data_IF_604403573571
#
_entry.id   IF_604403573571
#
_cell.length_a   1.000
_cell.length_b   1.000
_cell.length_c   1.000
_cell.angle_alpha   90.00
_cell.angle_beta   90.00
_cell.angle_gamma   90.00
#
_symmetry.space_group_name_H-M   'P 1'
#
loop_
_entity.id
_entity.type
_entity.pdbx_description
1 polymer ?
#
# COMPACT_ATOMS: atom_id res chain seq x y z
N UNK A 1 -1.68 -23.65 -22.25
CA UNK A 1 -1.03 -22.84 -21.05
C UNK A 1 0.15 -22.49 -21.45
N UNK A 2 0.75 -23.01 -22.31
CA UNK A 2 2.18 -22.07 -22.81
C UNK A 2 2.37 -21.14 -23.78
N UNK A 3 1.69 -20.36 -24.55
CA UNK A 3 1.48 -19.21 -25.51
C UNK A 3 1.31 -17.95 -24.56
N UNK A 4 0.31 -18.32 -23.68
CA UNK A 4 -0.32 -17.45 -22.81
C UNK A 4 0.67 -16.65 -22.39
N UNK A 5 1.25 -17.47 -21.67
CA UNK A 5 2.33 -17.17 -20.55
C UNK A 5 3.58 -16.31 -21.69
N UNK A 6 3.90 -17.14 -22.67
CA UNK A 6 5.36 -16.20 -23.72
C UNK A 6 4.20 -14.82 -23.74
N UNK A 7 3.11 -14.56 -24.01
CA UNK A 7 2.77 -13.17 -24.58
C UNK A 7 2.15 -11.99 -23.71
N UNK A 8 2.02 -12.66 -22.64
CA UNK A 8 2.45 -11.48 -21.11
C UNK A 8 3.79 -11.55 -21.25
N UNK A 9 5.19 -12.27 -21.20
CA UNK A 9 6.02 -11.77 -21.40
C UNK A 9 6.81 -10.91 -22.08
N UNK A 10 6.31 -11.13 -23.46
CA UNK A 10 6.61 -10.64 -24.37
C UNK A 10 5.74 -8.98 -24.30
N UNK A 11 4.73 -8.55 -24.11
CA UNK A 11 4.09 -7.56 -23.39
C UNK A 11 4.86 -6.52 -22.81
N UNK A 12 4.92 -7.26 -22.02
CA UNK A 12 6.14 -6.87 -20.52
C UNK A 12 7.22 -6.37 -20.85
N UNK A 13 7.66 -7.18 -21.92
CA UNK A 13 9.63 -7.12 -22.15
C UNK A 13 9.21 -5.81 -23.66
N UNK A 14 8.40 -5.78 -24.29
CA UNK A 14 8.32 -4.33 -25.47
C UNK A 14 7.64 -2.88 -24.73
N UNK A 15 7.54 -3.30 -23.82
CA UNK A 15 6.86 -1.57 -23.45
C UNK A 15 8.60 -1.03 -22.61
N UNK A 16 9.20 -2.05 -22.28
CA UNK A 16 10.27 -1.46 -20.93
C UNK A 16 12.00 -1.95 -21.41
N UNK A 17 11.89 -2.33 -22.56
CA UNK A 17 13.32 -2.82 -22.61
C UNK A 17 14.23 -3.65 -21.47
N UNK A 18 13.69 -4.87 -21.18
CA UNK A 18 13.76 -5.62 -20.93
C UNK A 18 14.88 -6.92 -21.36
N UNK A 19 15.84 -7.13 -21.47
CA UNK A 19 16.55 -8.14 -21.86
C UNK A 19 18.21 -8.82 -21.32
N UNK A 20 18.74 -9.44 -20.45
CA UNK A 20 19.35 -10.08 -20.69
C UNK A 20 20.38 -9.09 -19.23
N UNK A 21 19.97 -9.31 -17.64
CA UNK A 21 21.15 -9.76 -16.43
C UNK A 21 20.25 -9.92 -15.18
N UNK A 22 20.38 -11.11 -14.47
CA UNK A 22 19.62 -11.06 -13.29
C UNK A 22 19.91 -9.63 -12.17
N UNK A 23 21.42 -9.69 -12.13
CA UNK A 23 22.62 -8.76 -11.43
C UNK A 23 21.76 -7.45 -12.06
N UNK A 24 21.85 -7.11 -13.33
CA UNK A 24 20.81 -5.49 -13.58
C UNK A 24 19.70 -5.48 -13.81
N UNK A 25 19.01 -6.19 -13.27
CA UNK A 25 17.53 -6.24 -12.93
C UNK A 25 17.37 -6.35 -11.34
N UNK A 26 17.66 -7.20 -10.96
CA UNK A 26 17.86 -6.51 -9.19
C UNK A 26 18.66 -5.53 -8.70
N UNK A 27 19.85 -4.84 -9.48
CA UNK A 27 20.75 -3.60 -9.23
C UNK A 27 19.39 -2.49 -9.56
N UNK A 28 18.85 -2.70 -10.98
CA UNK A 28 17.32 -1.69 -11.36
C UNK A 28 16.36 -1.65 -10.37
N UNK A 29 15.60 -2.66 -9.42
CA UNK A 29 14.86 -2.74 -8.36
C UNK A 29 15.05 -2.31 -7.40
N UNK A 30 16.89 -2.70 -6.80
CA UNK A 30 17.09 -2.21 -5.73
C UNK A 30 17.00 -0.44 -5.41
N UNK A 31 17.68 0.04 -6.76
CA UNK A 31 17.73 1.65 -7.27
C UNK A 31 16.33 2.36 -7.47
N UNK A 32 15.01 1.56 -7.77
CA UNK A 32 14.33 2.44 -7.96
C UNK A 32 12.95 2.47 -6.55
N UNK A 33 12.76 3.65 -6.41
CA UNK A 33 12.05 3.92 -5.11
C UNK A 33 10.78 3.42 -5.54
N UNK A 34 9.77 2.03 -5.06
CA UNK A 34 8.72 1.91 -5.52
C UNK A 34 8.25 2.84 -4.78
N UNK A 35 8.47 3.79 -3.16
CA UNK A 35 7.79 4.08 -1.85
C UNK A 35 7.26 5.67 -3.33
N UNK A 36 7.62 5.86 -3.99
CA UNK A 36 7.73 7.27 -4.60
C UNK A 36 6.32 7.49 -5.52
N UNK A 37 5.17 8.06 -4.62
CA UNK A 37 4.00 9.16 -5.00
C UNK A 37 3.15 8.63 -5.60
N UNK A 38 2.24 7.55 -5.03
CA UNK A 38 0.82 7.03 -4.98
C UNK A 38 0.12 7.87 -4.94
N UNK A 39 0.48 9.30 -3.83
CA UNK A 39 -0.40 10.25 -2.77
C UNK A 39 0.26 11.34 -3.85
N UNK A 40 0.93 11.81 -4.43
CA UNK A 40 1.36 12.53 -5.21
C UNK A 40 0.61 13.26 -6.88
N UNK A 41 0.75 12.08 -7.48
CA UNK A 41 -0.12 11.74 -8.75
C UNK A 41 -1.46 11.86 -8.87
N UNK A 42 -2.29 11.93 -7.17
CA UNK A 42 -3.45 11.86 -7.53
C UNK A 42 -4.33 13.34 -7.06
N UNK A 43 -3.01 14.08 -5.56
CA UNK A 43 -3.58 15.15 -5.37
C UNK A 43 -3.72 16.02 -6.21
N UNK A 44 -3.35 16.07 -7.51
CA UNK A 44 -3.29 17.52 -8.82
C UNK A 44 -5.16 17.77 -9.36
N UNK A 45 -6.00 16.55 -8.99
CA UNK A 45 -7.08 16.65 -10.18
C UNK A 45 -8.30 17.50 -8.29
N UNK A 46 -8.14 17.52 -7.18
CA UNK A 46 -9.05 17.75 -6.41
C UNK A 46 -9.82 19.16 -6.84
N UNK A 47 -11.30 19.22 -7.47
CA UNK A 47 -11.78 20.29 -7.82
C UNK A 47 -12.27 20.67 -6.40
N UNK A 48 -12.37 21.91 -6.50
CA UNK A 48 -13.05 22.97 -5.05
C UNK A 48 -14.03 22.28 -4.38
N UNK A 49 -15.31 21.56 -5.87
CA UNK A 49 -16.68 20.80 -5.35
C UNK A 49 -16.30 19.27 -4.68
N UNK A 50 -15.41 18.35 -5.28
CA UNK A 50 -14.36 17.55 -4.10
C UNK A 50 -14.03 17.82 -2.80
N UNK A 51 -13.78 18.97 -2.80
CA UNK A 51 -12.59 19.46 -1.52
C UNK A 51 -13.60 19.76 -0.13
N UNK A 52 -14.99 20.48 -0.75
CA UNK A 52 -16.01 21.07 0.17
C UNK A 52 -16.90 19.65 0.32
N UNK A 53 -17.13 18.66 -0.36
CA UNK A 53 -18.08 17.47 -0.30
C UNK A 53 -16.80 16.64 1.30
N UNK A 54 -15.90 16.74 0.89
CA UNK A 54 -14.71 15.65 1.57
C UNK A 54 -15.12 16.54 3.41
N UNK A 55 -14.90 17.89 3.17
CA UNK A 55 -15.12 18.69 4.48
C UNK A 55 -16.48 18.02 4.83
N UNK A 56 -17.53 18.49 4.35
CA UNK A 56 -18.93 18.01 4.59
C UNK A 56 -19.11 16.67 5.01
N UNK A 57 -18.76 15.39 4.43
CA UNK A 57 -18.46 13.99 4.68
C UNK A 57 -17.78 13.72 6.11
N UNK A 58 -16.93 14.44 6.20
CA UNK A 58 -16.05 14.06 7.58
C UNK A 58 -16.84 14.73 8.77
N UNK A 59 -17.12 16.48 8.54
CA UNK A 59 -18.19 17.21 9.81
C UNK A 59 -19.04 16.11 9.80
N UNK A 60 -20.19 15.73 8.89
CA UNK A 60 -21.56 15.08 8.98
C UNK A 60 -21.20 13.96 9.31
N UNK A 61 -20.27 12.88 9.55
CA UNK A 61 -19.86 11.71 9.82
C UNK A 61 -19.26 11.75 11.55
N UNK A 62 -19.05 12.99 12.45
CA UNK A 62 -18.68 13.18 13.70
C UNK A 62 -20.16 12.83 14.62
N UNK A 63 -19.64 12.56 15.67
CA UNK A 63 -21.04 12.36 16.78
C UNK A 63 -21.67 13.57 17.33
N UNK A 64 -20.55 14.76 17.15
CA UNK A 64 -21.15 15.56 17.71
C UNK A 64 -22.21 17.03 16.95
N UNK A 65 -21.91 16.40 15.54
CA UNK A 65 -22.72 16.92 14.78
C UNK A 65 -24.08 16.30 15.24
N UNK A 66 -24.53 15.12 15.14
CA UNK A 66 -25.84 14.47 14.88
C UNK A 66 -26.43 15.11 16.55
N UNK A 67 -25.99 15.26 18.00
CA UNK A 67 -25.96 16.50 18.92
C UNK A 67 -26.44 17.87 18.61
N UNK A 68 -26.11 18.41 17.77
CA UNK A 68 -25.94 19.62 17.53
C UNK A 68 -27.35 19.82 16.28
N UNK A 69 -27.25 18.74 15.29
CA UNK A 69 -28.35 18.87 14.85
C UNK A 69 -29.69 18.34 15.38
N UNK A 70 -29.79 17.30 15.93
CA UNK A 70 -31.30 17.35 16.91
C UNK A 70 -31.40 18.28 17.78
N UNK A 71 -30.25 19.10 18.80
CA UNK A 71 -30.45 20.03 19.35
C UNK A 71 -31.43 21.71 18.67
N UNK A 72 -30.81 21.62 17.17
CA UNK A 72 -31.43 22.82 16.62
C UNK A 72 -32.58 22.14 16.28
N UNK A 73 -33.21 21.29 15.50
CA UNK A 73 -34.29 20.81 15.43
C UNK A 73 -35.26 20.91 16.55
N UNK A 74 -35.22 20.20 17.66
CA UNK A 74 -35.87 20.69 19.70
C UNK A 74 -35.75 22.23 19.19
N UNK A 75 -35.05 23.11 19.37
CA UNK A 75 -34.85 24.19 19.63
C UNK A 75 -36.20 25.00 18.26
N UNK A 76 -35.74 24.59 17.15
CA UNK A 76 -36.85 24.94 15.52
C UNK A 76 -38.42 24.26 16.64
N UNK A 77 -38.69 23.22 17.05
CA UNK A 77 -40.07 22.76 17.41
C UNK A 77 -40.28 23.35 18.89
N UNK A 78 -39.26 23.75 19.92
CA UNK A 78 -40.04 24.61 20.65
C UNK A 78 -40.30 25.83 20.57
N UNK A 79 -39.20 26.59 19.44
CA UNK A 79 -39.96 28.02 19.39
C UNK A 79 -40.98 27.92 18.33
N UNK A 80 -41.46 26.96 17.54
CA UNK A 80 -42.37 27.19 16.86
C UNK A 80 -43.89 27.00 17.53
N UNK A 81 -43.66 26.19 17.99
CA UNK A 81 -44.38 25.61 19.36
C UNK A 81 -45.32 26.37 20.50
N UNK A 82 -44.15 26.77 21.02
CA UNK A 82 -44.48 27.74 22.78
C UNK A 82 -44.49 28.82 22.58
N UNK A 83 -43.34 29.41 21.66
CA UNK A 83 -42.77 30.79 21.91
C UNK A 83 -43.72 31.76 20.43
N UNK A 84 -44.18 31.24 19.55
CA UNK A 84 -44.54 32.43 18.89
C UNK A 84 -45.67 32.07 18.69
N UNK A 85 -46.69 33.35 18.94
CA UNK A 85 -48.42 33.88 18.89
C UNK A 85 -48.75 33.07 17.70
N UNK A 86 -48.09 33.67 16.28
CA UNK A 86 -49.00 32.86 15.14
C UNK A 86 -47.68 31.82 15.08
N UNK A 87 -47.77 30.19 14.89
CA UNK A 87 -46.80 29.58 14.27
C UNK A 87 -46.60 29.42 12.85
N UNK A 88 -45.25 29.46 12.82
CA UNK A 88 -45.36 29.48 10.81
C UNK A 88 -45.05 28.49 10.37
N UNK A 89 -44.63 27.52 11.45
CA UNK A 89 -45.11 25.78 10.72
C UNK A 89 -45.46 24.92 11.99
N UNK A 90 -47.14 25.00 12.27
CA UNK A 90 -47.75 24.15 12.77
C UNK A 90 -47.85 23.09 12.66
N UNK A 91 -48.33 22.38 13.53
CA UNK A 91 -48.25 20.85 14.03
C UNK A 91 -49.42 20.45 12.47
N UNK A 92 -48.64 19.56 11.13
CA UNK A 92 -47.74 18.73 11.24
C UNK A 92 -46.24 19.25 10.91
N UNK A 93 -45.64 20.58 11.25
CA UNK A 93 -44.44 21.09 10.61
C UNK A 93 -44.15 20.79 9.15
N UNK A 94 -45.35 21.00 8.16
CA UNK A 94 -44.63 20.44 6.55
C UNK A 94 -43.54 21.16 6.29
N UNK A 95 -43.26 22.13 6.61
CA UNK A 95 -41.71 22.87 6.38
C UNK A 95 -40.38 22.05 6.98
N UNK A 96 -40.56 22.14 7.62
CA UNK A 96 -39.47 21.32 8.32
C UNK A 96 -39.42 19.71 7.71
N UNK A 97 -40.42 19.37 7.78
CA UNK A 97 -40.65 17.88 7.01
C UNK A 97 -40.22 17.93 5.44
N UNK A 98 -40.72 18.78 4.65
CA UNK A 98 -39.48 19.06 3.29
C UNK A 98 -38.33 19.53 3.35
N UNK A 99 -38.05 20.18 4.39
CA UNK A 99 -36.64 20.18 4.49
C UNK A 99 -35.32 19.30 4.98
N UNK A 100 -35.97 18.29 5.51
CA UNK A 100 -35.45 17.32 5.83
C UNK A 100 -35.22 16.25 4.95
N UNK A 101 -36.63 16.15 4.12
CA UNK A 101 -36.38 15.04 3.26
C UNK A 101 -35.57 15.55 1.58
N UNK A 102 -35.39 16.90 1.98
CA UNK A 102 -33.88 17.34 0.92
C UNK A 102 -32.93 17.46 0.95
N UNK A 103 -32.62 17.57 2.68
CA UNK A 103 -31.28 17.19 3.16
C UNK A 103 -31.01 15.40 2.92
N UNK A 104 -31.93 14.79 3.56
CA UNK A 104 -31.98 13.26 3.20
C UNK A 104 -31.67 12.70 2.10
N UNK A 105 -32.07 13.61 0.78
CA UNK A 105 -32.15 13.53 -0.81
C UNK A 105 -30.64 13.18 -1.19
N UNK A 106 -29.67 14.35 -1.04
CA UNK A 106 -28.49 14.94 -1.06
C UNK A 106 -27.82 14.34 -0.68
N UNK A 107 -28.07 13.76 1.06
CA UNK A 107 -27.16 12.85 1.45
C UNK A 107 -26.62 11.66 0.99
N UNK A 108 -27.14 11.08 0.60
CA UNK A 108 -27.11 9.74 0.38
C UNK A 108 -25.77 9.59 -1.65
N UNK A 109 -26.49 10.65 -2.00
CA UNK A 109 -25.12 10.64 -3.03
C UNK A 109 -23.99 10.96 -2.66
N UNK A 110 -24.12 12.35 -1.76
CA UNK A 110 -22.78 12.61 -1.15
C UNK A 110 -22.05 11.84 -0.47
N UNK A 111 -22.20 11.11 0.44
CA UNK A 111 -22.30 9.83 0.77
C UNK A 111 -21.02 8.76 -0.21
N UNK A 112 -21.81 8.50 -1.18
CA UNK A 112 -21.91 7.24 -2.08
C UNK A 112 -20.23 7.90 -2.51
N UNK A 113 -20.24 9.54 -3.23
CA UNK A 113 -19.38 10.15 -4.23
C UNK A 113 -18.22 9.71 -2.64
N UNK A 114 -17.99 10.37 -1.19
CA UNK A 114 -17.57 10.09 -0.47
C UNK A 114 -16.43 9.06 -0.48
N UNK A 115 -17.72 7.66 -0.13
CA UNK A 115 -17.52 6.50 -0.21
C UNK A 115 -16.32 5.63 -1.67
N UNK A 116 -17.29 6.33 -3.00
CA UNK A 116 -16.14 5.77 -4.20
C UNK A 116 -14.59 6.41 -4.10
N UNK A 117 -14.26 7.63 -3.37
CA UNK A 117 -13.15 8.21 -3.82
C UNK A 117 -12.58 7.49 -2.54
N UNK A 118 -12.99 7.33 -1.17
CA UNK A 118 -12.17 6.75 -0.26
C UNK A 118 -11.26 5.21 -0.65
N UNK A 119 -12.42 4.51 -1.36
CA UNK A 119 -12.24 2.93 -2.29
C UNK A 119 -11.06 2.93 -3.47
N UNK A 120 -11.12 4.26 -4.26
CA UNK A 120 -10.50 4.12 -4.95
C UNK A 120 -8.77 4.42 -4.78
N UNK A 121 -8.36 5.00 -3.11
CA UNK A 121 -7.35 5.38 -2.51
C UNK A 121 -7.29 4.23 -2.21
N UNK A 122 -7.93 3.55 -0.80
CA UNK A 122 -7.61 2.46 -0.48
C UNK A 122 -7.30 1.42 -1.65
N UNK A 123 -8.06 1.19 -3.07
CA UNK A 123 -7.21 -0.04 -3.75
C UNK A 123 -6.22 0.52 -4.60
N UNK A 124 -5.56 1.49 -4.00
CA UNK A 124 -4.36 2.45 -4.78
C UNK A 124 -3.35 1.95 -3.72
N UNK A 125 -3.72 2.18 -2.46
CA UNK A 125 -3.09 1.56 -1.67
C UNK A 125 -2.48 -0.07 -1.37
N UNK A 126 -3.59 -0.88 -1.82
CA UNK A 126 -3.53 -1.62 -1.57
C UNK A 126 -2.71 -2.47 -2.89
N UNK A 127 -2.69 -2.24 -3.95
CA UNK A 127 -2.11 -2.30 -5.06
C UNK A 127 -0.45 -1.87 -4.34
N UNK A 128 0.34 -0.67 -4.29
CA UNK A 128 1.35 -0.66 -3.81
C UNK A 128 1.91 -1.60 -2.79
N UNK A 129 1.01 -1.66 -1.51
CA UNK A 129 1.37 -2.94 -0.51
C UNK A 129 1.63 -4.25 -1.22
N UNK A 130 1.15 -4.87 -2.74
CA UNK A 130 1.04 -5.77 -2.84
C UNK A 130 2.27 -5.94 -3.97
N UNK A 131 2.43 -4.84 -4.43
CA UNK A 131 4.21 -4.68 -5.16
C UNK A 131 5.13 -4.54 -4.20
N UNK A 132 5.52 -3.66 -2.99
CA UNK A 132 6.47 -3.61 -2.16
C UNK A 132 6.78 -5.60 -1.62
N UNK A 133 5.22 -6.00 -1.68
CA UNK A 133 5.36 -7.45 -1.13
C UNK A 133 6.23 -8.64 -1.85
N UNK A 134 5.56 -8.52 -3.61
CA UNK A 134 6.44 -8.74 -4.12
C UNK A 134 7.50 -8.81 -4.57
N UNK A 135 7.95 -7.24 -4.66
CA UNK A 135 9.89 -6.93 -4.41
C UNK A 135 10.05 -7.75 -3.49
N UNK A 136 9.63 -7.57 -2.11
CA UNK A 136 10.31 -8.25 -0.87
C UNK A 136 10.44 -9.68 -1.36
N UNK A 137 9.71 -10.31 -1.58
CA UNK A 137 9.87 -11.81 -2.32
C UNK A 137 10.75 -12.08 -3.30
N UNK A 138 10.61 -11.49 -4.23
CA UNK A 138 12.19 -11.70 -5.08
C UNK A 138 13.40 -11.26 -4.88
N UNK A 139 13.79 -10.69 -3.78
CA UNK A 139 14.95 -9.75 -3.11
C UNK A 139 15.42 -11.04 -2.26
N UNK A 140 14.04 -11.96 -0.89
CA UNK A 140 14.62 -13.08 -0.37
C UNK A 140 15.13 -14.34 -0.89
N UNK A 141 14.60 -14.33 -2.01
CA UNK A 141 14.70 -15.58 -2.78
C UNK A 141 16.57 -15.27 -3.92
N UNK A 142 16.71 -13.76 -3.68
CA UNK A 142 18.13 -13.56 -4.62
C UNK A 142 18.88 -13.57 -3.40
N UNK A 143 18.36 -13.32 -2.37
CA UNK A 143 19.09 -13.24 -1.42
C UNK A 143 19.66 -14.64 -0.50
N UNK A 144 18.99 -15.40 -1.03
CA UNK A 144 19.03 -17.26 -0.57
C UNK A 144 20.00 -18.01 -1.76
N UNK A 145 19.76 -17.32 -2.85
CA UNK A 145 20.68 -17.82 -3.74
C UNK A 145 22.11 -17.50 -3.72
N UNK A 146 22.62 -15.86 -3.34
CA UNK A 146 23.81 -15.38 -2.98
C UNK A 146 24.18 -16.41 -1.86
N UNK A 147 23.72 -16.56 -0.84
CA UNK A 147 23.81 -17.17 0.84
C UNK A 147 24.16 -18.64 0.36
N UNK A 148 23.57 -19.29 -0.73
CA UNK A 148 23.93 -20.85 -0.78
C UNK A 148 25.05 -20.88 -1.85
N UNK A 149 25.40 -19.97 -2.59
CA UNK A 149 27.43 -20.22 -3.21
C UNK A 149 27.94 -19.01 -2.14
N UNK A 150 27.68 -18.29 -1.41
CA UNK A 150 28.67 -18.09 -0.14
C UNK A 150 29.00 -19.51 0.42
N UNK A 151 27.98 -20.68 0.78
CA UNK A 151 27.86 -21.64 1.55
C UNK A 151 28.84 -22.43 0.55
N UNK A 152 28.83 -22.97 -0.59
CA UNK A 152 29.41 -23.53 -1.48
C UNK A 152 30.94 -23.13 -1.50
N UNK A 153 31.21 -22.00 -1.41
CA UNK A 153 32.14 -21.34 -1.38
C UNK A 153 33.37 -21.25 -0.42
N UNK A 154 32.29 -21.12 0.83
CA UNK A 154 33.57 -21.77 2.26
C UNK A 154 33.47 -23.40 2.19
N UNK A 155 32.67 -23.89 1.58
CA UNK A 155 32.80 -25.72 1.67
C UNK A 155 34.43 -25.97 0.83
N UNK A 156 34.60 -25.07 -0.28
CA UNK A 156 35.50 -25.61 -0.82
C UNK A 156 36.73 -25.35 -0.49
N UNK A 157 36.61 -23.72 0.20
CA UNK A 157 37.98 -23.20 0.87
C UNK A 157 38.31 -24.18 1.89
N UNK A 158 37.72 -24.63 3.26
CA UNK A 158 37.39 -25.36 3.91
C UNK A 158 38.69 -26.92 3.43
N UNK A 159 37.87 -27.44 2.70
CA UNK A 159 38.34 -28.63 1.64
C UNK A 159 40.03 -28.32 1.56
N UNK A 160 40.20 -27.01 0.98
CA UNK A 160 41.53 -26.77 0.42
C UNK A 160 42.48 -26.30 1.68
N UNK A 161 41.86 -26.23 3.20
CA UNK A 161 42.70 -25.81 4.11
C UNK A 161 43.29 -27.50 4.71
N UNK A 162 42.15 -28.04 4.85
CA UNK A 162 42.29 -29.18 5.00
C UNK A 162 43.01 -30.17 4.38
N UNK A 163 42.92 -30.08 2.97
CA UNK A 163 44.36 -31.02 2.43
C UNK A 163 45.32 -30.50 2.50
N UNK A 164 45.92 -29.10 2.25
CA UNK A 164 46.76 -28.70 2.87
C UNK A 164 48.00 -28.85 4.03
N UNK A 165 46.99 -28.85 4.97
CA UNK A 165 47.26 -29.22 6.62
C UNK A 165 47.41 -31.10 6.26
N UNK A 166 47.18 -31.86 5.57
CA UNK A 166 47.39 -32.73 5.38
C UNK A 166 48.76 -33.09 4.84
N UNK A 167 49.11 -32.09 3.86
CA UNK A 167 50.57 -32.20 3.08
C UNK A 167 51.43 -31.64 3.71
N UNK A 168 51.01 -30.80 4.93
CA UNK A 168 52.23 -30.38 5.63
C UNK A 168 52.73 -31.53 7.01
N UNK A 169 51.71 -32.25 7.11
CA UNK A 169 51.79 -33.00 8.25
C UNK A 169 52.35 -34.35 7.39
N UNK A 170 52.31 -34.36 6.10
CA UNK A 170 53.06 -35.55 5.42
C UNK A 170 54.95 -34.92 5.16
N UNK A 171 54.76 -33.98 5.17
CA UNK A 171 55.98 -33.61 5.16
C UNK A 171 56.59 -33.43 6.17
N UNK A 172 56.03 -33.04 7.32
CA UNK A 172 56.75 -33.12 8.31
C UNK A 172 57.08 -34.38 9.12
N UNK A 173 56.82 -35.64 8.93
CA UNK A 173 56.74 -36.86 9.29
C UNK A 173 58.25 -37.40 8.26
N UNK A 174 58.62 -37.28 7.12
CA UNK A 174 59.49 -37.22 5.87
C UNK A 174 60.52 -36.80 6.40
N UNK A 175 60.61 -35.45 6.95
CA UNK A 175 61.87 -34.55 7.54
C UNK A 175 62.02 -35.50 8.78
N UNK A 176 61.50 -35.74 9.42
CA UNK A 176 61.94 -36.99 10.50
C UNK A 176 62.84 -38.27 10.25
N UNK A 177 62.14 -39.13 9.48
CA UNK A 177 62.80 -39.94 9.11
C UNK A 177 64.33 -39.78 8.53
N UNK A 178 64.01 -38.65 7.80
CA UNK A 178 65.47 -38.51 6.67
C UNK A 178 66.66 -37.81 7.82
N UNK A 179 66.76 -38.02 9.52
CA UNK A 179 67.35 -37.63 10.26
C UNK A 179 67.85 -38.51 11.23
N UNK A 180 67.51 -39.49 10.99
CA UNK A 180 68.08 -40.82 12.31
C UNK A 180 69.13 -41.44 11.48
N UNK A 181 70.70 -40.95 11.70
CA UNK A 181 71.77 -41.59 11.79
C UNK A 181 71.62 -43.19 11.53
#
# INVERSE_FOLDING_TARGET
MSQRRQELIKTILEDKGFTADEDAILTALLREPVAQDSDLLHEGASTLGQRAADGLAQFAGSWRFIFIFFALLASWVVLNTLVMPEPYDSYPFILLNLMLSCLAAIQAPVIMMSQNRQEQKDRLRAKNDYLVNLKAEIIIEAIHEKLDMIVDNQESIVARLSALEGEVAAACTKTQEGSRP
#
